data_IF_529189237646
#
_entry.id   IF_529189237646
#
_cell.length_a   1.000
_cell.length_b   1.000
_cell.length_c   1.000
_cell.angle_alpha   90.00
_cell.angle_beta   90.00
_cell.angle_gamma   90.00
#
_symmetry.space_group_name_H-M   'P 1'
#
loop_
_entity.id
_entity.type
_entity.pdbx_description
1 polymer ?
#
# COMPACT_ATOMS: atom_id res chain seq x y z
N UNK A 1 -6.01 18.72 15.73
CA UNK A 1 -6.92 18.02 14.19
C UNK A 1 -6.42 16.58 13.50
N UNK A 2 -7.22 15.30 14.25
CA UNK A 2 -6.60 14.18 14.32
C UNK A 2 -7.32 13.67 12.66
N UNK A 3 -6.45 13.40 11.88
CA UNK A 3 -6.14 12.62 10.26
C UNK A 3 -7.41 11.65 10.35
N UNK A 4 -7.60 11.00 9.53
CA UNK A 4 -7.91 9.73 9.11
C UNK A 4 -7.31 8.86 9.64
N UNK A 5 -8.03 7.77 10.12
CA UNK A 5 -7.61 6.50 10.38
C UNK A 5 -7.19 5.49 9.32
N UNK A 6 -5.46 5.76 9.69
CA UNK A 6 -5.16 4.79 8.54
C UNK A 6 -5.17 3.06 8.90
N UNK A 7 -6.22 2.54 8.62
CA UNK A 7 -6.64 0.88 8.49
C UNK A 7 -5.49 0.00 7.86
N UNK A 8 -5.29 0.22 6.54
CA UNK A 8 -4.60 -0.08 5.48
C UNK A 8 -3.90 0.19 4.69
N UNK A 9 -2.46 0.02 4.45
CA UNK A 9 -1.31 0.15 3.92
C UNK A 9 -1.82 0.13 2.20
N UNK A 10 -1.09 0.39 1.05
CA UNK A 10 -0.82 -0.05 -0.22
C UNK A 10 0.20 0.12 -0.47
N UNK A 11 0.85 -0.77 -1.01
CA UNK A 11 2.00 -0.70 -1.99
C UNK A 11 3.09 -1.21 -3.13
N UNK A 12 3.35 -1.31 -4.10
CA UNK A 12 3.65 -2.09 -4.68
C UNK A 12 4.09 -3.46 -4.63
N UNK A 13 4.27 -4.33 -5.43
CA UNK A 13 5.02 -5.49 -4.88
C UNK A 13 6.29 -5.89 -5.51
N UNK A 14 7.12 -4.85 -6.21
CA UNK A 14 7.98 -4.97 -6.42
C UNK A 14 8.91 -4.65 -5.08
N UNK A 15 8.57 -3.84 -4.43
CA UNK A 15 9.36 -3.41 -3.19
C UNK A 15 9.79 -4.47 -2.13
N UNK A 16 9.13 -5.58 -2.13
CA UNK A 16 9.57 -7.21 -1.61
C UNK A 16 10.50 -7.57 -1.93
N UNK A 17 11.31 -7.33 -3.54
CA UNK A 17 12.53 -7.92 -4.38
C UNK A 17 13.44 -8.00 -2.85
N UNK A 18 14.42 -9.18 -3.22
CA UNK A 18 15.02 -9.26 -1.91
C UNK A 18 14.72 -9.84 -0.61
N UNK A 19 13.28 -9.96 -0.32
CA UNK A 19 12.92 -10.13 0.90
C UNK A 19 13.59 -11.66 1.11
N UNK A 20 12.78 -12.57 -0.18
CA UNK A 20 13.01 -14.06 0.27
C UNK A 20 14.80 -14.60 0.96
N UNK A 21 15.74 -13.68 0.58
CA UNK A 21 17.18 -13.67 0.77
C UNK A 21 17.63 -12.73 1.55
N UNK A 22 16.43 -12.29 2.48
CA UNK A 22 17.29 -11.16 3.67
C UNK A 22 17.59 -11.69 4.60
N UNK A 23 18.09 -11.31 5.83
CA UNK A 23 18.70 -11.43 7.00
C UNK A 23 17.47 -10.40 7.84
N UNK A 24 17.73 -10.29 8.86
CA UNK A 24 16.49 -9.77 9.82
C UNK A 24 16.59 -8.40 9.88
N UNK A 25 17.99 -8.24 9.62
CA UNK A 25 17.93 -6.67 9.69
C UNK A 25 17.79 -6.37 8.60
N UNK A 26 17.68 -6.52 7.29
CA UNK A 26 17.07 -6.36 6.04
C UNK A 26 15.58 -6.39 6.27
N UNK A 27 15.18 -7.65 6.63
CA UNK A 27 13.47 -7.39 6.93
C UNK A 27 13.03 -6.58 7.39
N UNK A 28 13.97 -6.16 8.55
CA UNK A 28 12.92 -4.84 9.22
C UNK A 28 13.11 -3.74 8.81
N UNK A 29 14.30 -3.55 7.75
CA UNK A 29 14.49 -2.62 6.68
C UNK A 29 13.20 -2.69 5.49
N UNK A 30 12.78 -3.71 4.95
CA UNK A 30 12.24 -3.47 3.76
C UNK A 30 10.43 -3.34 4.47
N UNK A 31 10.11 -3.91 5.84
CA UNK A 31 9.58 -3.79 6.64
C UNK A 31 8.69 -1.86 6.78
N UNK A 32 9.96 -1.92 7.33
CA UNK A 32 9.82 -0.21 7.72
C UNK A 32 9.53 0.88 6.38
N UNK A 33 10.42 0.55 5.35
CA UNK A 33 9.99 1.26 3.89
C UNK A 33 8.58 1.17 3.48
N UNK A 34 8.14 -0.13 3.41
CA UNK A 34 6.32 -0.56 3.39
C UNK A 34 5.68 0.19 4.24
N UNK A 35 5.97 0.24 5.48
CA UNK A 35 5.16 1.16 6.14
C UNK A 35 5.03 3.09 6.02
N UNK A 36 6.44 3.50 6.28
CA UNK A 36 6.38 4.55 5.22
C UNK A 36 6.17 5.01 4.31
N UNK A 37 6.42 4.21 3.23
CA UNK A 37 5.60 4.61 1.62
C UNK A 37 4.35 4.58 1.90
N UNK A 38 3.97 3.28 2.72
CA UNK A 38 2.38 3.30 2.87
C UNK A 38 1.20 4.49 3.83
N UNK A 39 1.61 5.01 4.48
CA UNK A 39 1.67 5.79 5.21
C UNK A 39 1.61 7.01 4.16
N UNK A 40 2.44 7.64 3.61
CA UNK A 40 3.28 8.68 2.96
C UNK A 40 1.87 8.66 1.73
N UNK A 41 1.69 7.10 1.29
CA UNK A 41 0.81 7.29 -0.28
C UNK A 41 -0.71 7.28 0.26
N UNK A 42 -0.84 6.53 1.75
CA UNK A 42 -2.83 6.82 2.42
C UNK A 42 -3.01 8.97 2.36
N UNK A 43 -1.72 9.04 3.04
CA UNK A 43 -1.66 10.70 3.34
C UNK A 43 -1.91 11.76 1.75
N UNK A 44 -0.98 11.22 1.26
CA UNK A 44 -1.03 12.06 -0.28
C UNK A 44 -1.95 11.88 -1.42
N UNK A 45 -2.53 10.39 -1.20
CA UNK A 45 -3.06 9.95 -2.70
C UNK A 45 -4.78 9.39 -2.09
N UNK A 46 -5.10 9.40 -0.83
CA UNK A 46 -6.30 8.82 -0.48
C UNK A 46 -6.76 9.06 0.12
N UNK A 47 -6.39 9.86 1.48
CA UNK A 47 -6.55 11.08 2.40
C UNK A 47 -7.82 12.08 1.76
N UNK A 48 -8.89 12.56 2.20
CA UNK A 48 -9.71 13.90 1.57
C UNK A 48 -9.35 15.00 2.84
N UNK A 49 -8.75 16.09 2.45
CA UNK A 49 -8.59 17.71 3.28
C UNK A 49 -9.09 18.34 2.81
N UNK A 50 -9.88 19.51 2.90
CA UNK A 50 -10.15 20.86 2.92
C UNK A 50 -9.22 21.51 2.60
N UNK A 51 -8.90 22.67 1.38
CA UNK A 51 -8.09 23.31 1.05
C UNK A 51 -7.02 24.42 2.65
N UNK A 52 -8.62 24.72 2.80
CA UNK A 52 -8.49 25.32 4.00
C UNK A 52 -7.83 24.58 5.43
N UNK A 53 -7.95 23.60 5.28
CA UNK A 53 -7.46 22.61 6.29
C UNK A 53 -5.52 22.16 6.26
N UNK A 54 -5.34 21.90 4.86
CA UNK A 54 -3.80 22.07 4.66
C UNK A 54 -3.30 23.50 4.76
N UNK A 55 -3.94 24.38 4.19
CA UNK A 55 -3.15 25.83 4.21
C UNK A 55 -2.87 26.48 6.03
N UNK A 56 -4.01 25.40 6.26
CA UNK A 56 -3.92 26.14 8.23
C UNK A 56 -2.59 25.43 8.86
N UNK A 57 -2.77 23.94 8.33
CA UNK A 57 -1.77 23.24 9.18
C UNK A 57 -0.14 23.62 8.40
N UNK A 58 -0.37 23.79 6.81
CA UNK A 58 1.22 24.86 6.71
C UNK A 58 1.72 25.97 7.36
N UNK A 59 0.45 26.63 7.48
CA UNK A 59 1.17 27.60 8.68
C UNK A 59 1.10 27.26 9.89
N UNK A 60 0.56 26.00 10.19
CA UNK A 60 1.13 25.95 11.76
C UNK A 60 2.75 25.42 11.73
N UNK A 61 2.74 24.70 10.66
CA UNK A 61 4.32 23.98 10.36
C UNK A 61 5.30 25.06 9.83
N UNK A 62 5.08 26.04 9.54
CA UNK A 62 6.03 27.09 9.29
C UNK A 62 6.29 28.36 10.53
N UNK A 63 5.15 28.29 11.31
CA UNK A 63 5.49 28.94 12.79
C UNK A 63 6.27 27.82 13.77
N UNK A 64 6.39 26.59 13.48
CA UNK A 64 7.04 25.80 13.96
C UNK A 64 8.52 25.14 13.49
N UNK A 65 8.85 25.78 12.32
CA UNK A 65 9.98 25.93 11.64
C UNK A 65 9.97 24.21 11.02
N UNK A 66 8.80 23.69 10.72
CA UNK A 66 8.62 22.22 10.28
C UNK A 66 8.68 21.78 9.02
N UNK A 67 8.40 22.99 8.06
CA UNK A 67 8.11 22.51 6.88
C UNK A 67 9.87 22.33 5.94
N UNK A 68 9.97 22.34 4.81
CA UNK A 68 11.22 22.32 4.46
C UNK A 68 11.84 23.22 4.19
N UNK A 69 13.30 22.88 4.28
CA UNK A 69 14.08 24.37 4.34
C UNK A 69 14.14 25.15 3.06
N UNK A 70 13.92 24.53 1.92
CA UNK A 70 13.79 25.60 0.65
C UNK A 70 12.83 25.93 0.90
N UNK A 71 11.98 25.90 1.33
CA UNK A 71 10.55 26.13 1.64
C UNK A 71 10.67 27.39 2.55
N UNK A 72 10.79 27.30 3.71
CA UNK A 72 11.73 28.32 5.04
C UNK A 72 12.11 29.34 4.51
N UNK A 73 13.45 29.23 3.67
CA UNK A 73 14.10 30.50 3.05
C UNK A 73 13.73 31.24 2.61
N UNK A 74 12.42 30.79 1.02
CA UNK A 74 11.85 31.41 0.63
C UNK A 74 10.69 32.42 1.41
N UNK A 75 10.28 31.76 2.13
CA UNK A 75 8.72 32.22 2.67
C UNK A 75 9.23 33.43 3.59
N UNK A 76 10.90 33.13 4.65
CA UNK A 76 11.39 34.34 5.17
C UNK A 76 11.61 35.46 4.25
N UNK A 77 12.21 35.30 3.43
CA UNK A 77 11.98 36.28 2.47
C UNK A 77 10.84 37.31 1.28
N UNK A 78 9.90 36.35 1.68
CA UNK A 78 8.76 36.82 1.48
C UNK A 78 7.83 37.67 2.09
N UNK A 79 8.06 37.38 3.73
CA UNK A 79 7.52 37.90 5.08
C UNK A 79 8.66 39.27 4.70
N UNK A 80 9.39 39.52 4.98
CA UNK A 80 10.73 40.68 4.50
C UNK A 80 10.29 41.36 3.91
N UNK A 81 9.89 40.65 2.70
CA UNK A 81 9.24 41.64 1.36
C UNK A 81 7.91 42.10 1.44
N UNK A 82 7.06 41.40 2.36
CA UNK A 82 5.41 42.27 2.15
C UNK A 82 4.65 41.09 1.54
N UNK A 83 5.17 39.82 0.67
CA UNK A 83 4.63 39.05 -0.28
C UNK A 83 4.30 38.34 0.35
N UNK A 84 3.83 37.54 1.58
CA UNK A 84 3.92 37.16 2.43
C UNK A 84 3.04 37.35 3.75
N UNK A 85 2.16 37.76 3.81
CA UNK A 85 1.82 38.23 5.43
C UNK A 85 1.25 37.10 6.12
N UNK A 86 1.65 37.61 7.55
CA UNK A 86 1.89 36.67 8.56
C UNK A 86 1.34 37.53 9.77
N UNK A 87 0.83 36.89 11.01
CA UNK A 87 0.67 37.25 12.52
C UNK A 87 2.11 37.00 13.09
N UNK A 88 2.87 37.98 13.37
CA UNK A 88 3.76 37.54 13.72
C UNK A 88 4.04 37.72 15.71
N UNK A 89 2.78 38.29 15.68
CA UNK A 89 2.62 38.32 17.38
C UNK A 89 2.63 37.60 18.26
N UNK A 90 1.42 36.72 17.24
CA UNK A 90 0.67 35.58 17.87
C UNK A 90 1.10 34.38 17.32
N UNK A 91 1.61 34.47 16.25
CA UNK A 91 1.58 33.45 15.15
C UNK A 91 0.51 32.12 15.11
N UNK A 92 -0.48 33.06 15.05
CA UNK A 92 -2.00 32.29 14.74
C UNK A 92 -2.65 31.42 15.96
N UNK A 93 -1.79 32.21 17.00
CA UNK A 93 -2.06 31.31 18.16
C UNK A 93 -3.21 32.56 19.19
N UNK A 94 -4.54 31.65 19.67
CA UNK A 94 -4.88 32.72 21.04
C UNK A 94 -3.82 33.55 21.79
N UNK A 95 -4.60 34.42 22.32
CA UNK A 95 -4.01 35.70 23.14
C UNK A 95 -3.68 34.49 24.42
N UNK A 96 -4.27 33.49 24.96
CA UNK A 96 -4.04 32.62 25.81
C UNK A 96 -3.33 31.74 25.84
N UNK A 97 -2.53 31.42 24.26
CA UNK A 97 -1.79 30.59 24.05
C UNK A 97 -1.79 29.05 23.59
N UNK A 98 -3.72 28.97 23.76
CA UNK A 98 -4.09 27.20 24.11
C UNK A 98 -4.54 26.90 22.99
N UNK A 99 -4.92 27.81 21.74
CA UNK A 99 -5.40 27.11 20.46
C UNK A 99 -4.79 28.21 18.94
N UNK A 100 -4.39 27.22 18.20
CA UNK A 100 -4.02 27.53 16.95
C UNK A 100 -5.29 27.99 16.08
N UNK A 101 -5.71 29.02 16.22
CA UNK A 101 -6.58 29.88 15.41
C UNK A 101 -6.22 30.87 14.66
N UNK A 102 -5.53 31.12 13.44
CA UNK A 102 -4.81 31.71 12.70
C UNK A 102 -6.07 32.54 11.97
N UNK A 103 -5.97 34.10 11.62
CA UNK A 103 -7.06 34.59 10.48
C UNK A 103 -7.00 34.07 9.83
N UNK A 104 -8.38 34.38 9.01
CA UNK A 104 -8.47 33.89 7.35
C UNK A 104 -7.72 34.65 6.30
N UNK A 105 -7.30 35.54 6.82
CA UNK A 105 -6.18 36.20 5.51
C UNK A 105 -4.75 35.64 5.64
N UNK A 106 -4.56 34.82 6.58
CA UNK A 106 -3.06 34.08 6.95
C UNK A 106 -3.28 33.08 6.44
N UNK A 107 -4.05 32.32 6.74
CA UNK A 107 -4.59 30.95 5.71
C UNK A 107 -4.44 31.31 4.08
N UNK A 108 -5.44 32.11 4.02
CA UNK A 108 -5.21 32.88 2.21
C UNK A 108 -3.99 33.21 2.13
N UNK A 109 -2.93 33.89 2.47
CA UNK A 109 -1.58 34.54 1.91
C UNK A 109 -0.58 33.16 1.79
N UNK A 110 -1.06 32.46 2.76
CA UNK A 110 -0.03 31.24 2.93
C UNK A 110 -0.39 30.14 2.03
N UNK A 111 -1.44 30.37 1.41
CA UNK A 111 -2.25 29.51 0.71
C UNK A 111 -2.00 29.79 -1.05
N UNK A 112 -1.99 30.93 -1.44
CA UNK A 112 -1.16 31.72 -2.05
C UNK A 112 -0.01 31.56 -3.00
N UNK A 113 0.67 31.90 -1.50
CA UNK A 113 2.15 32.01 -2.07
C UNK A 113 2.80 30.98 -1.99
N UNK A 114 2.09 29.55 -1.46
CA UNK A 114 2.61 28.06 -1.94
C UNK A 114 1.77 27.62 -3.49
N UNK A 115 0.35 28.31 -4.19
CA UNK A 115 0.46 27.97 -5.16
C UNK A 115 1.16 28.57 -6.22
N UNK A 116 1.12 30.20 -5.91
CA UNK A 116 2.15 30.68 -7.01
C UNK A 116 3.52 30.27 -7.05
N UNK A 117 4.32 29.49 -6.42
CA UNK A 117 5.49 29.48 -6.47
C UNK A 117 6.32 27.71 -6.41
N UNK A 118 4.53 27.22 -6.57
CA UNK A 118 4.39 25.38 -6.81
C UNK A 118 5.40 24.87 -5.86
N UNK A 119 5.10 24.92 -4.39
CA UNK A 119 5.85 24.32 -3.37
C UNK A 119 5.04 23.55 -2.58
N UNK A 120 5.01 21.91 -3.42
CA UNK A 120 4.00 20.87 -3.57
C UNK A 120 4.95 20.13 -2.37
N UNK A 121 5.59 19.98 -2.42
CA UNK A 121 6.41 19.77 -0.80
C UNK A 121 5.88 20.22 0.37
N UNK A 122 5.64 21.53 0.64
CA UNK A 122 4.85 22.19 1.46
C UNK A 122 3.63 21.59 1.95
N UNK A 123 2.93 21.66 0.75
CA UNK A 123 1.44 20.44 1.21
C UNK A 123 1.54 18.67 1.43
N UNK A 124 2.36 18.85 1.04
CA UNK A 124 2.81 17.41 1.15
C UNK A 124 3.03 16.65 2.77
N UNK A 125 3.99 17.92 3.46
CA UNK A 125 4.96 17.60 4.79
C UNK A 125 3.47 18.11 5.62
N UNK A 126 2.47 19.34 5.21
CA UNK A 126 1.49 19.45 5.59
C UNK A 126 0.57 18.28 5.80
N UNK A 127 0.51 17.63 4.80
CA UNK A 127 -0.80 16.53 4.48
C UNK A 127 0.27 15.36 5.41
N UNK A 128 1.26 14.78 5.50
CA UNK A 128 2.08 13.98 6.12
C UNK A 128 1.65 14.42 7.39
N UNK A 129 1.99 15.68 8.23
CA UNK A 129 2.02 16.23 9.86
C UNK A 129 0.59 15.45 10.52
N UNK A 130 -0.54 14.85 9.52
CA UNK A 130 -2.36 14.45 10.57
C UNK A 130 -1.78 13.15 10.90
N UNK A 131 -0.61 12.26 10.36
CA UNK A 131 -0.54 11.06 10.46
C UNK A 131 0.64 10.69 11.19
N UNK A 132 1.61 11.36 11.11
CA UNK A 132 3.03 10.91 11.18
C UNK A 132 3.98 12.24 12.41
N UNK A 133 5.01 12.11 13.05
CA UNK A 133 5.55 13.30 14.54
C UNK A 133 6.33 13.57 13.67
N UNK A 134 6.94 14.59 13.96
CA UNK A 134 7.76 15.70 12.90
C UNK A 134 8.80 15.51 12.47
N UNK A 135 9.30 14.27 13.44
CA UNK A 135 10.47 13.95 12.79
C UNK A 135 10.72 13.07 12.17
N UNK A 136 9.48 12.30 11.97
CA UNK A 136 9.27 10.93 10.54
C UNK A 136 8.65 11.37 9.55
N UNK A 137 8.43 12.97 9.01
CA UNK A 137 8.04 13.54 7.67
C UNK A 137 9.08 13.13 6.84
N UNK A 138 10.00 14.13 6.88
CA UNK A 138 11.02 13.91 6.16
C UNK A 138 11.51 12.52 5.59
N UNK A 139 11.68 11.72 6.69
CA UNK A 139 11.89 10.05 6.23
C UNK A 139 11.31 9.27 5.64
N UNK A 140 9.76 9.75 6.01
CA UNK A 140 8.64 9.24 5.31
C UNK A 140 8.67 9.88 3.73
N UNK A 141 8.34 10.67 3.66
CA UNK A 141 8.14 12.00 2.31
C UNK A 141 9.52 11.14 1.45
N UNK A 142 10.58 11.19 1.84
CA UNK A 142 12.16 10.82 0.73
C UNK A 142 11.75 9.69 0.67
N UNK A 143 11.53 8.39 1.52
CA UNK A 143 11.41 7.24 1.02
C UNK A 143 10.12 7.01 0.39
N UNK A 144 8.77 7.60 0.15
CA UNK A 144 7.72 7.98 -0.80
C UNK A 144 8.77 8.47 -1.94
N UNK A 145 9.38 9.14 -2.31
CA UNK A 145 9.70 9.83 -3.36
C UNK A 145 10.66 8.94 -4.42
N UNK A 146 11.48 8.38 -3.22
CA UNK A 146 12.52 6.99 -3.55
C UNK A 146 11.97 5.91 -4.66
N UNK A 147 10.70 5.24 -3.48
CA UNK A 147 9.96 4.35 -4.31
C UNK A 147 9.02 4.53 -5.14
N UNK A 148 8.33 5.39 -5.38
CA UNK A 148 7.33 6.08 -6.66
C UNK A 148 8.52 6.22 -8.14
N UNK A 149 9.82 7.05 -7.81
CA UNK A 149 10.61 6.91 -8.93
C UNK A 149 11.01 5.75 -9.31
N UNK A 150 11.65 4.66 -8.18
CA UNK A 150 11.84 3.25 -8.94
C UNK A 150 10.53 2.31 -8.81
N UNK A 151 9.23 2.66 -8.79
CA UNK A 151 8.29 2.10 -9.47
C UNK A 151 7.79 2.97 -10.86
N UNK A 152 8.42 4.08 -11.35
CA UNK A 152 7.73 4.62 -12.27
C UNK A 152 9.19 3.68 -13.44
N UNK A 153 10.33 3.45 -12.74
CA UNK A 153 11.52 3.19 -13.72
C UNK A 153 10.90 1.63 -14.17
N UNK A 154 10.50 1.05 -12.76
CA UNK A 154 10.23 -0.43 -12.97
C UNK A 154 9.06 -0.86 -14.12
N UNK A 155 7.65 0.03 -13.93
CA UNK A 155 6.69 0.39 -15.08
C UNK A 155 7.13 0.69 -16.12
N UNK A 156 8.10 1.23 -16.50
CA UNK A 156 8.78 1.65 -17.35
C UNK A 156 9.07 0.79 -18.49
N UNK A 157 9.25 -0.12 -18.02
CA UNK A 157 10.71 -1.93 -18.31
C UNK A 157 9.74 -2.66 -18.37
N UNK A 158 8.59 -2.79 -17.62
CA UNK A 158 7.87 -3.98 -17.11
C UNK A 158 6.52 -3.61 -17.06
N UNK A 159 5.70 -2.61 -17.46
CA UNK A 159 4.44 -2.82 -17.70
C UNK A 159 3.98 -2.47 -16.31
N UNK A 160 2.80 -1.87 -15.76
CA UNK A 160 2.44 -1.49 -14.29
C UNK A 160 2.43 -2.67 -13.21
N UNK A 161 3.05 -2.47 -12.33
CA UNK A 161 3.54 -3.00 -11.14
C UNK A 161 1.93 -3.89 -10.63
N UNK A 162 1.85 -4.53 -9.71
CA UNK A 162 0.52 -4.81 -8.89
C UNK A 162 1.09 -4.55 -7.75
N UNK A 163 -0.08 -4.65 -6.41
CA UNK A 163 -0.21 -3.60 -5.50
C UNK A 163 -0.67 -4.66 -4.56
N UNK A 164 0.19 -4.94 -2.98
CA UNK A 164 -0.35 -5.23 -1.98
C UNK A 164 -0.96 -4.55 -1.08
N UNK A 165 -2.07 -4.87 -0.30
CA UNK A 165 -2.90 -4.13 0.70
C UNK A 165 -2.89 -5.10 1.77
N UNK A 166 -2.42 -4.43 2.95
CA UNK A 166 -1.82 -4.76 4.46
C UNK A 166 -2.52 -4.15 5.55
N UNK A 167 -3.14 -4.92 6.79
CA UNK A 167 -3.63 -3.67 8.05
C UNK A 167 -1.97 -3.26 8.28
N UNK A 168 -2.17 -1.77 8.61
CA UNK A 168 -0.83 -1.18 9.14
C UNK A 168 -0.69 -1.79 10.52
N UNK A 169 -1.39 -2.23 11.91
CA UNK A 169 -0.97 -2.53 12.75
C UNK A 169 -0.25 -4.07 12.84
N UNK A 170 -0.43 -4.49 11.89
CA UNK A 170 0.48 -6.01 11.42
C UNK A 170 1.53 -5.77 10.84
N UNK A 171 1.87 -5.06 10.01
CA UNK A 171 3.02 -4.21 9.41
C UNK A 171 3.35 -4.01 10.73
N UNK A 172 3.45 -3.18 11.78
CA UNK A 172 3.92 -2.92 13.09
C UNK A 172 3.96 -3.77 13.66
N UNK A 173 3.42 -4.41 13.78
CA UNK A 173 3.62 -6.10 14.38
C UNK A 173 4.80 -6.67 14.06
N UNK A 174 4.98 -6.68 12.59
CA UNK A 174 6.37 -7.54 11.77
C UNK A 174 7.43 -6.72 11.78
N UNK A 175 7.12 -5.26 12.13
CA UNK A 175 8.47 -4.65 12.43
C UNK A 175 9.03 -4.50 13.71
N UNK A 176 8.13 -5.18 14.68
CA UNK A 176 8.63 -5.35 16.06
C UNK A 176 9.04 -6.58 16.01
N UNK A 177 8.54 -7.26 15.90
CA UNK A 177 8.90 -9.11 15.45
C UNK A 177 9.32 -9.27 14.02
N UNK A 178 9.93 -9.57 13.43
CA UNK A 178 10.09 -9.80 12.16
C UNK A 178 9.61 -11.36 11.66
N UNK A 179 8.78 -11.83 10.85
CA UNK A 179 8.10 -13.81 11.21
C UNK A 179 9.28 -13.40 9.87
N UNK A 180 9.19 -15.13 10.14
CA UNK A 180 10.72 -16.01 9.05
C UNK A 180 10.24 -15.53 7.70
N UNK A 181 11.40 -14.32 6.77
CA UNK A 181 10.81 -13.81 5.16
C UNK A 181 10.36 -14.34 4.46
N UNK A 182 9.76 -16.04 4.78
CA UNK A 182 8.93 -16.70 4.00
C UNK A 182 7.78 -16.68 3.81
N UNK A 183 7.16 -16.43 5.20
CA UNK A 183 5.78 -15.96 5.79
C UNK A 183 5.45 -15.32 5.05
N UNK A 184 6.78 -13.94 5.62
CA UNK A 184 6.10 -12.62 5.19
C UNK A 184 5.58 -12.67 4.18
N UNK A 185 6.56 -12.68 2.93
CA UNK A 185 6.41 -12.83 1.39
C UNK A 185 5.27 -13.49 0.86
N UNK A 186 5.20 -14.52 1.88
CA UNK A 186 4.03 -15.72 1.07
C UNK A 186 2.52 -15.14 1.60
N UNK A 187 2.59 -14.07 2.50
CA UNK A 187 1.16 -13.69 2.90
C UNK A 187 1.25 -12.18 2.33
N UNK A 188 2.16 -11.73 1.34
CA UNK A 188 2.37 -10.48 1.18
C UNK A 188 1.62 -11.00 -0.57
N UNK A 189 2.48 -12.29 -0.86
CA UNK A 189 1.87 -12.79 -2.16
C UNK A 189 0.26 -13.43 -2.05
N UNK A 190 0.04 -13.54 -1.28
CA UNK A 190 -1.76 -14.03 -1.00
C UNK A 190 -2.39 -12.62 -0.94
N UNK A 191 -2.12 -11.50 -0.29
CA UNK A 191 -2.60 -9.75 0.00
C UNK A 191 -2.96 -9.27 -1.86
N UNK A 192 -1.29 -10.15 -2.31
CA UNK A 192 -1.67 -9.08 -3.50
C UNK A 192 -2.44 -9.67 -4.78
N UNK A 193 -2.94 -11.20 -4.37
CA UNK A 193 -3.95 -11.63 -5.16
C UNK A 193 -5.51 -11.72 -4.83
N UNK A 194 -5.53 -11.56 -3.98
CA UNK A 194 -7.22 -11.33 -3.32
C UNK A 194 -7.66 -9.82 -3.11
N UNK A 195 -6.20 -8.82 -3.36
CA UNK A 195 -6.68 -7.43 -2.61
C UNK A 195 -7.21 -7.63 -1.55
N UNK A 196 -8.45 -6.65 -1.37
CA UNK A 196 -9.74 -6.29 -0.10
C UNK A 196 -10.22 -6.73 -0.38
N UNK A 197 -10.64 -8.04 -1.33
CA UNK A 197 -12.26 -7.95 -1.82
C UNK A 197 -12.48 -8.98 -0.48
N UNK A 198 -13.73 -9.97 -0.20
CA UNK A 198 -14.16 -10.71 0.39
C UNK A 198 -14.28 -11.66 -0.54
N UNK A 199 -14.15 -12.83 0.27
CA UNK A 199 -14.01 -14.33 -0.32
C UNK A 199 -12.84 -14.83 -0.53
N UNK A 200 -12.60 -15.49 -1.65
CA UNK A 200 -11.73 -16.65 -1.71
C UNK A 200 -10.53 -16.79 -3.05
N UNK A 201 -9.77 -16.64 -2.95
CA UNK A 201 -8.61 -16.64 -4.17
C UNK A 201 -8.31 -18.30 -5.13
N UNK A 202 -8.83 -17.95 -6.13
CA UNK A 202 -8.19 -19.60 -6.80
C UNK A 202 -6.83 -18.82 -7.65
N UNK A 203 -6.16 -19.78 -7.49
CA UNK A 203 -4.38 -19.71 -7.57
C UNK A 203 -3.68 -20.59 -7.58
N UNK A 204 -2.54 -20.90 -8.32
CA UNK A 204 -1.38 -21.93 -8.25
C UNK A 204 -0.42 -21.46 -7.72
N UNK A 205 0.31 -22.63 -7.26
CA UNK A 205 1.26 -22.88 -6.40
C UNK A 205 2.81 -22.00 -7.06
N UNK A 206 2.46 -21.99 -8.36
CA UNK A 206 4.01 -21.42 -9.51
C UNK A 206 3.71 -20.10 -9.05
N UNK A 207 2.10 -19.03 -9.46
CA UNK A 207 1.97 -17.82 -8.98
C UNK A 207 1.68 -17.09 -7.88
N UNK A 208 2.18 -18.14 -6.57
CA UNK A 208 2.06 -17.62 -5.45
C UNK A 208 3.69 -17.30 -5.65
N UNK A 209 4.78 -18.36 -5.67
CA UNK A 209 5.99 -18.64 -5.58
C UNK A 209 6.56 -17.17 -6.18
N UNK A 210 5.80 -16.57 -7.57
CA UNK A 210 6.26 -15.84 -8.25
C UNK A 210 5.82 -14.56 -7.59
N UNK A 211 4.55 -14.36 -7.02
CA UNK A 211 4.42 -12.92 -5.85
C UNK A 211 5.38 -12.84 -4.94
N UNK A 212 5.60 -13.76 -4.36
CA UNK A 212 6.84 -14.09 -3.15
C UNK A 212 7.97 -13.32 -3.21
N UNK A 213 8.24 -13.71 -4.57
CA UNK A 213 9.33 -13.22 -4.93
C UNK A 213 9.54 -11.46 -5.62
N UNK A 214 8.36 -10.89 -5.16
CA UNK A 214 8.10 -9.60 -5.66
C UNK A 214 7.71 -9.16 -7.24
N UNK A 215 7.37 -10.13 -7.49
CA UNK A 215 7.09 -10.02 -9.26
C UNK A 215 5.49 -10.29 -9.34
N UNK A 216 5.06 -9.75 -11.20
CA UNK A 216 3.92 -10.02 -11.60
C UNK A 216 4.11 -11.36 -12.45
N UNK A 217 4.99 -11.17 -13.11
CA UNK A 217 4.80 -12.30 -14.37
C UNK A 217 6.18 -13.32 -14.28
N UNK A 218 6.43 -14.32 -14.61
CA UNK A 218 7.75 -14.87 -14.88
C UNK A 218 8.94 -13.93 -15.99
N UNK A 219 8.29 -12.74 -16.91
CA UNK A 219 9.26 -12.08 -17.55
C UNK A 219 10.04 -11.40 -16.56
N UNK A 220 9.58 -10.53 -16.02
CA UNK A 220 10.01 -10.25 -14.66
C UNK A 220 10.32 -10.96 -13.53
N UNK A 221 10.26 -11.80 -13.33
CA UNK A 221 11.25 -13.12 -12.55
C UNK A 221 12.64 -13.05 -13.31
N UNK A 222 12.78 -13.71 -14.50
CA UNK A 222 13.75 -14.07 -15.53
C UNK A 222 15.03 -12.34 -15.52
N UNK A 223 14.08 -11.52 -14.89
CA UNK A 223 15.12 -10.25 -15.32
C UNK A 223 15.71 -10.20 -13.67
N UNK A 224 15.25 -10.55 -13.10
CA UNK A 224 15.96 -9.69 -11.36
C UNK A 224 16.33 -11.66 -10.53
N UNK A 225 15.99 -12.51 -11.08
CA UNK A 225 16.56 -13.89 -10.51
C UNK A 225 17.90 -14.12 -10.55
N UNK A 226 18.40 -14.44 -9.28
CA UNK A 226 19.90 -14.60 -8.85
C UNK A 226 19.94 -16.12 -8.22
N UNK A 227 21.24 -16.74 -8.37
CA UNK A 227 21.01 -18.44 -8.01
C UNK A 227 20.47 -18.56 -6.69
N UNK A 228 21.08 -17.64 -5.76
CA UNK A 228 20.20 -17.48 -4.39
C UNK A 228 18.97 -17.48 -4.40
N UNK A 229 18.31 -16.13 -5.31
CA UNK A 229 16.57 -16.51 -5.11
C UNK A 229 16.21 -17.89 -5.94
N UNK A 230 16.66 -18.07 -7.08
CA UNK A 230 16.11 -19.24 -7.45
C UNK A 230 16.13 -20.90 -6.34
N UNK A 231 17.39 -20.49 -5.72
CA UNK A 231 17.94 -21.83 -4.46
C UNK A 231 16.68 -21.55 -3.67
N UNK A 232 16.05 -20.73 -3.40
CA UNK A 232 15.09 -19.92 -1.95
C UNK A 232 14.17 -20.36 -2.46
N UNK A 233 13.57 -20.18 -3.71
CA UNK A 233 11.99 -20.34 -4.33
C UNK A 233 11.94 -21.91 -4.77
N UNK A 234 13.14 -22.37 -5.19
CA UNK A 234 12.88 -23.94 -5.33
C UNK A 234 12.62 -25.17 -3.94
N UNK A 235 13.80 -24.35 -3.11
CA UNK A 235 13.15 -24.63 -1.98
C UNK A 235 12.02 -25.00 -1.43
N UNK A 236 11.63 -23.93 -1.38
CA UNK A 236 10.03 -23.49 -1.17
C UNK A 236 9.15 -24.30 -1.87
N UNK A 237 9.14 -24.51 -3.31
CA UNK A 237 8.59 -25.00 -4.01
C UNK A 237 8.02 -26.45 -4.31
N UNK A 238 9.21 -27.13 -3.23
CA UNK A 238 9.31 -28.63 -2.80
C UNK A 238 7.66 -28.84 -2.33
N UNK A 239 6.71 -29.77 -2.22
CA UNK A 239 5.49 -29.87 -1.93
C UNK A 239 5.24 -30.09 -0.66
N UNK A 240 6.15 -30.23 0.22
CA UNK A 240 6.01 -30.25 1.90
C UNK A 240 6.30 -29.44 2.64
N UNK A 241 7.51 -28.53 1.93
CA UNK A 241 7.57 -27.25 2.31
C UNK A 241 6.53 -26.40 1.83
N UNK A 242 6.17 -26.44 0.81
CA UNK A 242 4.93 -25.51 0.56
C UNK A 242 3.81 -25.58 1.55
N UNK A 243 3.16 -26.77 1.30
CA UNK A 243 2.13 -27.33 2.26
C UNK A 243 2.46 -26.86 3.68
N UNK A 244 3.86 -26.90 4.42
CA UNK A 244 3.96 -26.44 6.23
C UNK A 244 4.10 -24.86 5.82
N UNK A 245 4.41 -24.17 4.93
CA UNK A 245 4.63 -22.83 4.60
C UNK A 245 2.56 -22.43 4.75
N UNK A 246 2.24 -23.32 4.48
CA UNK A 246 0.69 -22.59 4.28
C UNK A 246 -0.05 -22.72 5.80
N UNK A 247 0.20 -24.10 5.75
CA UNK A 247 -0.15 -24.08 7.11
C UNK A 247 0.23 -23.46 8.43
N UNK A 248 1.42 -23.10 8.36
CA UNK A 248 2.39 -21.85 9.26
C UNK A 248 1.55 -20.50 9.25
N UNK A 249 1.08 -20.29 7.58
CA UNK A 249 0.14 -19.32 7.91
C UNK A 249 -0.94 -19.27 8.84
N UNK A 250 -1.76 -20.27 8.02
CA UNK A 250 -2.90 -20.41 9.15
C UNK A 250 -3.05 -20.64 10.37
N UNK A 251 -1.83 -21.44 11.22
CA UNK A 251 -1.59 -20.97 12.74
C UNK A 251 -1.31 -20.01 12.92
N UNK A 252 -0.70 -19.24 12.57
CA UNK A 252 -0.48 -17.39 12.55
C UNK A 252 -1.65 -16.79 12.33
N UNK A 253 -3.20 -16.81 11.91
CA UNK A 253 -4.06 -16.34 11.26
C UNK A 253 -4.21 -15.67 10.21
N UNK A 254 -2.48 -15.96 9.59
CA UNK A 254 -2.44 -14.63 8.07
C UNK A 254 -3.37 -15.32 6.76
N UNK A 255 -3.59 -16.72 7.60
CA UNK A 255 -4.83 -17.62 5.75
C UNK A 255 -5.67 -18.05 6.64
N UNK A 256 -7.15 -17.36 6.45
CA UNK A 256 -8.27 -18.28 7.14
C UNK A 256 -8.78 -18.76 6.85
N UNK A 257 -8.77 -19.60 5.41
CA UNK A 257 -9.83 -20.89 4.72
C UNK A 257 -8.28 -21.07 3.29
N UNK A 258 -8.83 -22.37 3.74
CA UNK A 258 -7.95 -23.15 2.79
C UNK A 258 -8.76 -24.60 1.94
N UNK A 259 -8.91 -24.62 1.18
CA UNK A 259 -9.75 -25.94 0.48
C UNK A 259 -8.89 -26.51 -1.09
N UNK A 260 -8.64 -27.56 -1.13
CA UNK A 260 -7.84 -28.07 -1.72
C UNK A 260 -8.67 -28.91 -2.52
N UNK A 261 -8.92 -28.98 -3.53
CA UNK A 261 -9.77 -30.31 -4.32
C UNK A 261 -8.73 -31.26 -4.89
N UNK A 262 -9.08 -33.14 -4.67
CA UNK A 262 -8.54 -33.85 -5.18
C UNK A 262 -8.31 -33.29 -6.68
N UNK A 263 -6.89 -34.08 -7.35
CA UNK A 263 -6.26 -34.19 -8.83
C UNK A 263 -6.62 -32.98 -9.29
N UNK A 264 -6.76 -31.43 -8.56
CA UNK A 264 -6.27 -30.42 -9.40
C UNK A 264 -4.61 -29.55 -8.69
N UNK A 265 -4.73 -29.14 -9.68
CA UNK A 265 -3.51 -27.87 -9.71
C UNK A 265 -3.26 -26.35 -9.22
N UNK A 266 -4.17 -26.59 -8.31
CA UNK A 266 -4.91 -24.75 -8.20
C UNK A 266 -5.24 -25.63 -6.60
N UNK A 267 -5.34 -23.65 -5.61
CA UNK A 267 -5.25 -23.74 -4.46
C UNK A 267 -6.69 -22.65 -4.26
N UNK A 268 -7.66 -22.83 -3.42
CA UNK A 268 -8.51 -22.14 -2.78
C UNK A 268 -8.27 -21.71 -1.49
N UNK A 269 -7.91 -20.27 -1.74
CA UNK A 269 -7.03 -19.72 -0.26
C UNK A 269 -7.84 -18.53 0.12
N UNK A 270 -7.94 -18.29 1.01
CA UNK A 270 -8.88 -16.94 1.58
C UNK A 270 -7.78 -16.31 3.16
N UNK A 271 -7.49 -15.00 3.09
CA UNK A 271 -7.67 -14.00 4.03
C UNK A 271 -8.69 -13.80 4.85
N UNK A 272 -9.59 -13.82 4.68
CA UNK A 272 -10.98 -13.36 5.38
C UNK A 272 -12.17 -14.00 5.33
N UNK A 273 -12.02 -15.47 4.83
CA UNK A 273 -13.18 -16.56 5.03
C UNK A 273 -12.67 -17.46 5.09
N UNK A 274 -13.47 -18.57 6.21
CA UNK A 274 -12.95 -20.11 6.17
C UNK A 274 -13.27 -20.89 5.64
N UNK A 275 -12.68 -22.49 5.62
CA UNK A 275 -12.58 -23.61 4.50
C UNK A 275 -13.95 -23.84 3.83
N UNK A 276 -15.23 -23.61 4.62
CA UNK A 276 -16.60 -23.98 4.67
C UNK A 276 -17.00 -22.69 4.02
N UNK A 277 -16.93 -21.57 4.13
CA UNK A 277 -17.07 -21.08 3.30
C UNK A 277 -17.01 -20.70 1.99
N UNK A 278 -15.18 -20.86 1.77
CA UNK A 278 -14.93 -21.02 0.32
C UNK A 278 -15.83 -22.28 -0.23
N UNK A 279 -15.90 -23.92 0.53
CA UNK A 279 -16.29 -24.94 -0.61
C UNK A 279 -18.09 -24.12 -0.63
N UNK A 280 -18.68 -23.61 -0.02
CA UNK A 280 -19.91 -22.76 -0.47
C UNK A 280 -20.04 -22.09 -1.83
N UNK A 281 -19.29 -20.83 -1.32
CA UNK A 281 -18.93 -19.90 -2.53
C UNK A 281 -18.36 -20.93 -3.64
N UNK A 282 -17.17 -21.40 -3.65
CA UNK A 282 -17.09 -22.04 -4.71
C UNK A 282 -18.16 -23.11 -5.74
N UNK A 283 -19.13 -23.74 -5.07
CA UNK A 283 -19.82 -24.88 -5.21
C UNK A 283 -21.02 -23.53 -6.11
N UNK A 284 -21.36 -22.74 -5.21
CA UNK A 284 -22.25 -21.60 -5.98
C UNK A 284 -21.78 -21.09 -7.16
N UNK A 285 -20.36 -20.56 -7.84
CA UNK A 285 -20.00 -20.00 -8.91
C UNK A 285 -20.05 -21.26 -9.84
N UNK A 286 -20.19 -22.27 -9.11
CA UNK A 286 -20.19 -23.61 -10.29
C UNK A 286 -21.49 -23.75 -10.88
N UNK A 287 -21.85 -23.31 -10.00
CA UNK A 287 -23.75 -23.57 -10.09
C UNK A 287 -24.04 -22.36 -11.36
N UNK A 288 -23.36 -21.60 -10.95
CA UNK A 288 -24.16 -20.13 -11.94
C UNK A 288 -23.12 -20.24 -12.98
N UNK A 289 -22.05 -20.87 -13.01
CA UNK A 289 -21.05 -21.33 -14.73
C UNK A 289 -21.78 -22.26 -15.22
N UNK A 290 -22.72 -22.94 -14.66
CA UNK A 290 -23.48 -24.43 -15.57
C UNK A 290 -24.63 -23.66 -15.86
N UNK A 291 -25.85 -23.24 -14.99
CA UNK A 291 -26.51 -22.76 -15.50
C UNK A 291 -26.42 -20.92 -16.79
N UNK A 292 -25.73 -20.75 -16.36
CA UNK A 292 -25.12 -19.56 -17.77
C UNK A 292 -25.15 -20.80 -18.91
N UNK A 293 -24.15 -21.39 -19.52
CA UNK A 293 -23.57 -22.51 -20.13
C UNK A 293 -24.56 -22.92 -20.68
N UNK A 294 -25.63 -23.49 -19.81
CA UNK A 294 -27.21 -23.88 -20.74
C UNK A 294 -28.19 -23.60 -21.01
N UNK A 295 -28.09 -21.73 -20.55
CA UNK A 295 -29.06 -20.77 -21.16
C UNK A 295 -28.52 -20.46 -22.19
N UNK A 296 -27.14 -20.22 -22.43
CA UNK A 296 -26.19 -20.19 -23.49
C UNK A 296 -26.96 -20.62 -24.45
N UNK A 297 -26.96 -22.18 -24.44
CA UNK A 297 -26.92 -23.52 -25.29
C UNK A 297 -28.54 -23.67 -25.75
N UNK A 298 -29.44 -23.41 -24.70
CA UNK A 298 -30.50 -23.11 -25.35
C UNK A 298 -30.91 -21.96 -25.95
N UNK A 299 -30.61 -20.62 -25.77
CA UNK A 299 -30.76 -19.57 -26.95
C UNK A 299 -29.96 -20.04 -28.07
N UNK A 300 -28.94 -20.67 -28.47
CA UNK A 300 -28.27 -21.09 -29.74
C UNK A 300 -29.27 -21.77 -30.29
N UNK A 301 -29.80 -22.98 -29.34
CA UNK A 301 -30.73 -23.67 -30.47
C UNK A 301 -32.12 -22.89 -30.47
N UNK A 302 -32.53 -21.98 -29.89
CA UNK A 302 -33.81 -21.68 -30.28
C UNK A 302 -33.68 -20.37 -31.23
N UNK A 303 -32.58 -19.80 -31.61
CA UNK A 303 -32.21 -19.06 -32.59
C UNK A 303 -32.17 -19.89 -34.14
N UNK A 304 -30.84 -21.33 -34.00
CA UNK A 304 -31.41 -21.89 -34.76
C UNK A 304 -32.35 -22.64 -34.95
N UNK A 305 -33.66 -22.97 -34.62
CA UNK A 305 -34.88 -22.97 -34.98
C UNK A 305 -35.88 -21.77 -35.19
N UNK A 306 -35.84 -20.82 -35.30
CA UNK A 306 -36.38 -19.40 -35.20
C UNK A 306 -36.00 -18.59 -36.73
N UNK A 307 -34.84 -18.75 -37.05
CA UNK A 307 -33.94 -18.32 -38.19
C UNK A 307 -34.68 -19.14 -39.28
N UNK A 308 -35.73 -19.33 -39.84
CA UNK A 308 -36.68 -19.60 -40.89
C UNK A 308 -37.66 -18.71 -41.00
#
# INVERSE_FOLDING_TARGET
>A
MSGQKIEYIIFPLNMIQGLLTADESKTKQIVSNIISFGIANFALNYAKYDEATISRQALYLFYRKRLPDSFMKAASKAVEAGKLEINDETMGFTSDGDSFSPEGWEIDSIQRFIKSNAYNNAWDFSKLSFYLKADQIEYCHSVYEKIITSQKAFEKKHGKDVTASLKLTLMYDFFKEPPAPDLLAAYIALRSLQGRKHGYLKTFKKTILLRMSGCKSNDVFKKIETSELLTRIEQIAKRKTFEKLLSRLAERGFLTGRFILPNTNFFLLSTSVDTIEIARLFAETKLKADNSKKQDEALKLFNQLTEK
#
